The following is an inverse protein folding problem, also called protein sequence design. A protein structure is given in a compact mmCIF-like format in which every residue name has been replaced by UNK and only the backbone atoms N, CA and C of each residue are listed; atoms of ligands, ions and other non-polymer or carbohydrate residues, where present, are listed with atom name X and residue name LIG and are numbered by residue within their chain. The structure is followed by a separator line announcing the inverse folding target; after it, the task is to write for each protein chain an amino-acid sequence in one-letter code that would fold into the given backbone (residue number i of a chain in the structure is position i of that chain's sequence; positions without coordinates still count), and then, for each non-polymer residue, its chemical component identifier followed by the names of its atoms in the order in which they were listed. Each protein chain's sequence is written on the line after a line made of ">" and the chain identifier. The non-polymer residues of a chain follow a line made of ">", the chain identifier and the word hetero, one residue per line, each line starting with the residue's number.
data_IF_585316691550
#
_entry.id   IF_585316691550
#
_cell.length_a   1.000
_cell.length_b   1.000
_cell.length_c   1.000
_cell.angle_alpha   90.00
_cell.angle_beta   90.00
_cell.angle_gamma   90.00
#
_symmetry.space_group_name_H-M   'P 1'
#
loop_
_entity.id
_entity.type
_entity.pdbx_description
1 polymer ?
#
# COMPACT_ATOMS: atom_id res chain seq x y z
N UNK A 1 20.72 -35.24 8.36
CA UNK A 1 19.96 -35.13 7.19
C UNK A 1 20.46 -33.81 6.83
N UNK A 2 21.22 -33.47 5.97
CA UNK A 2 21.74 -32.00 5.56
C UNK A 2 21.12 -31.97 4.14
N UNK A 3 20.35 -30.26 4.75
CA UNK A 3 19.89 -29.98 3.35
C UNK A 3 20.51 -28.65 2.77
N UNK A 4 21.31 -28.51 2.06
CA UNK A 4 22.11 -27.75 1.24
C UNK A 4 21.07 -26.50 1.36
N UNK A 5 21.96 -24.92 1.55
CA UNK A 5 21.66 -24.09 1.11
C UNK A 5 22.32 -23.54 -0.32
N UNK A 6 21.54 -23.90 -1.69
CA UNK A 6 22.24 -23.50 -2.99
C UNK A 6 22.22 -22.03 -2.93
N UNK A 7 23.28 -21.59 -2.88
CA UNK A 7 23.78 -20.33 -3.50
C UNK A 7 23.57 -19.88 -4.76
N UNK A 8 22.12 -19.54 -5.08
CA UNK A 8 21.83 -18.81 -6.25
C UNK A 8 22.77 -17.32 -5.93
N UNK A 9 24.09 -17.44 -7.03
CA UNK A 9 24.86 -16.38 -7.58
C UNK A 9 24.32 -15.10 -7.36
N UNK A 10 24.53 -14.65 -5.93
CA UNK A 10 24.34 -13.32 -5.44
C UNK A 10 25.34 -11.59 -5.66
N UNK A 11 25.49 -12.03 -6.87
CA UNK A 11 26.49 -11.23 -7.61
C UNK A 11 25.43 -10.00 -7.84
N UNK A 12 25.54 -9.07 -7.07
CA UNK A 12 25.02 -7.86 -7.89
C UNK A 12 25.21 -7.25 -9.09
N UNK A 13 24.56 -6.59 -9.24
CA UNK A 13 25.20 -6.04 -10.69
C UNK A 13 26.01 -4.61 -10.50
N UNK A 14 27.14 -4.57 -11.66
CA UNK A 14 27.82 -3.14 -10.96
C UNK A 14 27.10 -2.10 -10.81
N UNK A 15 27.54 -0.95 -9.83
CA UNK A 15 26.89 0.20 -9.54
C UNK A 15 26.84 0.77 -10.77
N UNK A 16 25.70 1.22 -11.05
CA UNK A 16 24.79 2.18 -12.24
C UNK A 16 24.55 1.13 -13.32
N UNK A 17 24.41 -0.45 -13.03
CA UNK A 17 23.48 -1.28 -14.29
C UNK A 17 21.78 -1.33 -13.70
N UNK A 18 21.65 -1.40 -12.15
CA UNK A 18 20.87 -0.90 -12.07
C UNK A 18 19.53 -0.25 -12.54
N UNK A 19 18.21 -0.69 -12.76
CA UNK A 19 17.34 0.11 -13.73
C UNK A 19 16.78 0.12 -12.55
N UNK A 20 15.84 1.64 -12.27
CA UNK A 20 14.91 1.78 -11.37
C UNK A 20 13.21 0.93 -11.79
N UNK A 21 13.14 0.91 -13.15
CA UNK A 21 12.18 -0.06 -13.22
C UNK A 21 12.51 -1.52 -13.44
N UNK A 22 13.70 -2.04 -12.73
CA UNK A 22 13.64 -3.50 -12.48
C UNK A 22 12.75 -3.93 -11.09
N UNK A 23 12.27 -2.87 -9.90
CA UNK A 23 11.87 -3.75 -9.10
C UNK A 23 10.33 -2.34 -9.08
N UNK A 24 9.86 -1.78 -9.90
CA UNK A 24 8.41 -1.23 -10.29
C UNK A 24 7.44 -2.49 -10.10
N UNK A 25 6.21 -2.38 -9.01
CA UNK A 25 5.59 -3.19 -8.72
C UNK A 25 4.18 -2.66 -9.27
N UNK A 26 4.28 -3.52 -10.34
CA UNK A 26 2.86 -3.27 -11.16
C UNK A 26 1.50 -3.90 -11.61
N UNK A 27 0.83 -3.86 -10.98
CA UNK A 27 -0.72 -4.47 -10.44
C UNK A 27 -1.69 -4.45 -11.55
N UNK A 28 -0.89 -4.18 -12.38
CA UNK A 28 -1.85 -4.15 -13.56
C UNK A 28 -1.57 -5.63 -14.93
N UNK A 29 -0.39 -6.29 -14.72
CA UNK A 29 0.71 -7.12 -15.17
C UNK A 29 0.13 -8.39 -14.54
N UNK A 30 -0.88 -8.55 -13.40
CA UNK A 30 -1.18 -9.80 -12.75
C UNK A 30 -2.58 -9.83 -12.74
N UNK A 31 -3.64 -8.87 -12.91
CA UNK A 31 -4.82 -7.92 -13.33
C UNK A 31 -5.33 -8.15 -11.39
N UNK A 32 -4.41 -8.30 -10.41
CA UNK A 32 -4.98 -8.35 -8.95
C UNK A 32 -4.50 -7.16 -7.94
N UNK A 33 -4.69 -6.55 -7.17
CA UNK A 33 -4.14 -6.22 -6.40
C UNK A 33 -2.95 -6.30 -5.65
N UNK A 34 -1.67 -5.18 -5.52
CA UNK A 34 -0.36 -5.42 -4.46
C UNK A 34 -0.69 -5.17 -2.96
N UNK A 35 -0.61 -5.36 -2.22
CA UNK A 35 -0.48 -5.22 -0.74
C UNK A 35 1.14 -5.10 -0.79
N UNK A 36 1.69 -3.97 -0.35
CA UNK A 36 2.71 -3.78 0.28
C UNK A 36 3.18 -2.31 1.14
N UNK A 37 3.92 -3.78 2.21
CA UNK A 37 4.67 -2.54 3.18
C UNK A 37 5.47 -2.10 3.12
N UNK A 38 5.47 -0.75 3.44
CA UNK A 38 7.05 0.27 3.55
C UNK A 38 7.03 1.23 4.27
N UNK A 39 7.91 2.09 4.07
CA UNK A 39 8.11 3.50 4.75
C UNK A 39 7.47 3.70 3.65
N UNK A 40 6.35 5.14 4.03
CA UNK A 40 5.90 6.18 2.61
C UNK A 40 6.06 7.79 2.75
N UNK A 41 6.44 7.90 1.78
CA UNK A 41 6.38 9.77 2.35
C UNK A 41 4.79 9.94 2.40
N UNK A 42 4.36 11.20 3.33
CA UNK A 42 3.15 11.60 3.47
C UNK A 42 2.33 10.43 4.13
N UNK A 43 2.51 9.45 4.75
CA UNK A 43 1.97 8.45 5.52
C UNK A 43 2.50 8.00 6.57
N UNK A 44 3.54 7.40 6.50
CA UNK A 44 4.38 7.11 7.59
C UNK A 44 5.39 5.97 7.42
N UNK A 45 5.90 5.55 8.70
CA UNK A 45 7.15 4.08 8.45
C UNK A 45 5.95 2.82 9.22
N UNK A 46 4.93 2.40 8.66
CA UNK A 46 3.94 1.85 9.23
C UNK A 46 2.79 1.62 8.11
N UNK A 47 3.36 2.03 6.70
CA UNK A 47 2.49 2.47 5.52
C UNK A 47 2.37 0.56 5.05
N UNK A 48 0.95 0.77 4.65
CA UNK A 48 0.26 -0.33 3.86
C UNK A 48 0.08 0.45 2.52
N UNK A 49 0.62 -0.14 1.07
CA UNK A 49 0.51 0.63 -0.17
C UNK A 49 -1.04 -0.40 -0.49
N UNK A 50 -1.88 -0.16 -1.33
CA UNK A 50 -2.57 -0.84 -1.83
C UNK A 50 -2.73 -0.52 -3.97
N UNK A 51 -2.31 -1.46 -4.17
CA UNK A 51 -2.21 -0.95 -5.67
C UNK A 51 -3.19 -2.09 -6.65
N UNK A 52 -3.94 -1.17 -6.66
CA UNK A 52 -5.21 -1.78 -7.61
C UNK A 52 -4.69 -1.98 -9.37
N UNK A 53 -5.20 -3.06 -10.20
CA UNK A 53 -4.97 -3.11 -11.46
C UNK A 53 -5.11 -1.86 -12.22
N UNK A 54 -6.44 -0.93 -12.13
CA UNK A 54 -7.29 -0.19 -12.72
C UNK A 54 -6.19 1.57 -12.55
N UNK A 55 -5.11 1.25 -11.74
CA UNK A 55 -4.47 2.75 -11.90
C UNK A 55 -4.61 3.12 -10.91
N UNK A 56 -5.86 2.97 -9.94
CA UNK A 56 -5.63 3.88 -8.71
C UNK A 56 -5.34 2.94 -7.48
N UNK A 57 -4.34 4.03 -6.71
CA UNK A 57 -3.78 3.52 -5.74
C UNK A 57 -3.92 4.29 -4.54
N UNK A 58 -3.67 3.51 -3.41
CA UNK A 58 -4.56 4.05 -2.01
C UNK A 58 -3.22 3.12 -1.17
N UNK A 59 -2.91 4.44 0.05
CA UNK A 59 -1.93 3.88 1.34
C UNK A 59 -2.49 4.48 2.41
N UNK A 60 -2.41 3.39 3.47
CA UNK A 60 -3.35 3.04 4.77
C UNK A 60 -2.34 3.15 5.39
N UNK A 61 -1.94 4.10 6.99
CA UNK A 61 -1.09 4.64 7.75
C UNK A 61 -1.23 3.13 8.96
N UNK A 62 -0.67 2.18 9.50
CA UNK A 62 -1.24 1.07 9.98
C UNK A 62 -0.74 1.32 11.43
N UNK A 63 -0.32 2.59 11.52
CA UNK A 63 0.07 3.14 12.94
C UNK A 63 -1.29 3.75 13.65
N UNK A 64 -1.69 4.79 12.88
CA UNK A 64 -2.92 5.43 12.84
C UNK A 64 -4.21 4.96 12.08
N UNK A 65 -4.27 4.00 12.15
CA UNK A 65 -5.50 3.18 11.37
C UNK A 65 -5.95 3.84 10.29
N UNK A 66 -5.43 4.65 9.36
CA UNK A 66 -6.17 5.27 8.42
C UNK A 66 -5.56 5.37 7.09
N UNK A 67 -6.40 5.75 6.20
CA UNK A 67 -6.10 5.89 5.09
C UNK A 67 -5.73 7.19 4.56
N UNK A 68 -4.59 7.66 4.22
CA UNK A 68 -3.74 8.78 4.19
C UNK A 68 -3.64 9.40 2.89
N UNK A 69 -3.66 8.71 1.67
CA UNK A 69 -3.25 9.09 0.57
C UNK A 69 -3.86 8.06 -0.61
N UNK A 70 -4.39 8.68 -1.82
CA UNK A 70 -4.31 8.13 -3.05
C UNK A 70 -4.16 8.81 -4.08
N UNK A 71 -3.37 7.79 -5.11
CA UNK A 71 -2.89 8.83 -6.50
C UNK A 71 -3.29 7.63 -7.76
N UNK A 72 -2.95 8.56 -8.77
CA UNK A 72 -3.36 7.12 -10.18
C UNK A 72 -1.89 7.33 -10.89
N UNK A 73 -2.15 6.26 -12.11
CA UNK A 73 -1.19 5.70 -12.67
C UNK A 73 0.33 4.59 -12.27
N UNK A 74 1.24 4.78 -11.92
CA UNK A 74 2.30 4.09 -11.74
C UNK A 74 2.30 3.94 -10.10
N UNK A 75 2.17 2.85 -9.55
CA UNK A 75 2.21 2.05 -8.16
C UNK A 75 3.44 2.39 -7.46
N UNK A 76 4.55 2.09 -7.24
CA UNK A 76 5.64 2.25 -6.12
C UNK A 76 7.03 1.01 -7.02
N UNK A 77 7.92 1.82 -6.48
CA UNK A 77 9.08 1.02 -6.69
C UNK A 77 9.38 0.27 -5.10
N UNK A 78 9.83 -1.03 -5.47
CA UNK A 78 10.54 -1.92 -4.60
C UNK A 78 12.01 -1.19 -3.97
N UNK A 79 12.60 -1.18 -4.29
CA UNK A 79 14.36 -0.62 -4.44
C UNK A 79 14.20 0.07 -3.75
N UNK A 80 13.99 0.64 -2.76
CA UNK A 80 13.92 1.87 -1.60
C UNK A 80 14.53 1.11 -0.20
N UNK A 81 13.64 -0.90 -0.50
CA UNK A 81 13.89 -1.19 0.40
C UNK A 81 15.03 -2.36 0.75
N UNK A 82 16.45 -2.21 -0.42
CA UNK A 82 17.31 -3.21 -0.40
C UNK A 82 18.90 -2.69 -0.47
N UNK A 83 18.71 -0.67 -0.87
CA UNK A 83 19.99 -0.68 -1.33
C UNK A 83 20.93 -0.17 -0.11
N UNK A 84 20.27 0.51 0.86
CA UNK A 84 20.91 1.44 1.49
C UNK A 84 20.99 1.10 3.09
N UNK A 85 21.84 1.48 4.05
CA UNK A 85 21.51 1.48 5.06
C UNK A 85 20.56 2.80 5.70
N UNK A 86 20.19 3.51 5.46
CA UNK A 86 18.99 4.91 4.96
C UNK A 86 18.12 4.51 3.88
N UNK A 87 17.43 3.71 4.50
CA UNK A 87 15.91 3.63 3.67
C UNK A 87 15.37 4.80 3.53
N UNK A 88 15.44 5.29 2.32
CA UNK A 88 14.63 6.52 2.58
C UNK A 88 13.32 5.78 2.26
N UNK A 89 11.62 6.82 2.80
CA UNK A 89 10.94 6.51 2.54
C UNK A 89 10.40 6.66 0.78
N UNK A 90 9.83 5.29 0.54
CA UNK A 90 9.25 5.32 -0.96
C UNK A 90 8.51 6.45 -1.28
N UNK A 91 8.01 6.63 -2.57
CA UNK A 91 7.40 8.01 -2.84
C UNK A 91 6.42 7.52 -3.94
N UNK A 92 4.94 7.45 -4.23
CA UNK A 92 4.16 7.50 -5.27
C UNK A 92 4.64 7.86 -6.57
N UNK A 93 4.75 6.57 -7.55
CA UNK A 93 5.42 6.56 -8.44
C UNK A 93 4.69 7.34 -9.99
N UNK A 94 3.19 7.34 -9.22
CA UNK A 94 2.04 8.20 -10.27
C UNK A 94 1.78 9.99 -9.94
N UNK A 95 0.62 9.89 -10.58
CA UNK A 95 0.98 12.13 -10.07
C UNK A 95 -0.85 11.98 -9.09
N UNK A 96 -0.83 12.98 -9.19
CA UNK A 96 -2.22 13.62 -8.84
C UNK A 96 -2.40 12.79 -6.95
N UNK A 97 -1.59 13.03 -6.35
CA UNK A 97 -0.98 12.21 -4.82
C UNK A 97 -1.88 13.40 -4.08
N UNK A 98 -3.60 12.66 -3.71
CA UNK A 98 -4.31 13.51 -2.43
C UNK A 98 -4.74 12.83 -1.37
N UNK A 99 -5.18 13.96 -0.45
CA UNK A 99 -4.81 13.50 0.75
C UNK A 99 -6.21 13.24 1.17
N UNK A 100 -6.69 11.92 1.57
CA UNK A 100 -8.22 11.19 2.46
C UNK A 100 -8.24 11.71 3.21
N UNK A 101 -7.71 12.23 4.51
CA UNK A 101 -7.73 12.15 6.16
C UNK A 101 -9.12 12.92 5.92
N UNK A 102 -9.28 13.92 5.23
CA UNK A 102 -10.43 14.82 5.53
C UNK A 102 -11.85 14.12 4.70
N UNK A 103 -11.95 13.13 3.95
CA UNK A 103 -13.04 12.14 3.41
C UNK A 103 -13.12 10.89 4.26
N UNK A 104 -11.68 10.08 4.67
CA UNK A 104 -11.89 9.43 5.19
C UNK A 104 -10.84 9.64 6.92
N UNK A 105 -11.88 9.70 7.19
CA UNK A 105 -11.33 10.26 9.05
C UNK A 105 -11.17 8.73 9.51
N UNK A 106 -9.43 8.80 10.22
CA UNK A 106 -9.48 7.58 10.83
C UNK A 106 -10.14 7.83 12.23
N UNK A 107 -10.13 6.61 13.19
CA UNK A 107 -10.57 6.74 14.63
C UNK A 107 -10.18 7.84 15.28
N UNK A 108 -10.92 8.18 16.62
CA UNK A 108 -11.04 9.15 16.95
C UNK A 108 -10.07 8.86 18.39
N UNK A 109 -9.73 7.57 18.22
CA UNK A 109 -9.02 7.60 19.94
C UNK A 109 -8.23 6.68 19.28
N UNK A 110 -7.20 6.24 20.46
CA UNK A 110 -5.35 5.39 19.90
C UNK A 110 -6.69 3.69 19.06
N UNK A 111 -5.77 3.10 18.16
CA UNK A 111 -6.07 2.10 17.48
C UNK A 111 -4.82 1.20 17.32
N UNK A 112 -5.60 0.15 17.30
CA UNK A 112 -4.55 -1.08 17.65
C UNK A 112 -4.62 -1.69 15.91
N UNK A 113 -4.02 -2.16 14.92
CA UNK A 113 -3.80 -2.83 13.99
C UNK A 113 -4.00 -4.08 13.84
N UNK A 114 -4.63 -4.76 13.17
CA UNK A 114 -5.14 -6.18 14.04
C UNK A 114 -4.70 -6.89 12.39
N UNK A 115 -4.06 -6.52 11.38
CA UNK A 115 -3.78 -6.79 10.19
C UNK A 115 -4.94 -6.60 9.06
N UNK A 116 -4.71 -7.71 7.85
CA UNK A 116 -5.62 -7.11 7.00
C UNK A 116 -6.21 -9.06 6.76
N UNK A 117 -7.57 -8.68 5.57
CA UNK A 117 -8.33 -9.81 4.80
C UNK A 117 -7.97 -9.93 3.47
N UNK A 118 -7.82 -11.19 2.39
CA UNK A 118 -7.65 -10.64 1.28
C UNK A 118 -9.34 -11.26 0.74
N UNK A 119 -9.83 -10.80 -0.05
CA UNK A 119 -11.15 -11.36 -0.60
C UNK A 119 -10.28 -12.47 -1.92
N UNK A 120 -11.43 -13.15 -3.03
CA UNK A 120 -11.21 -14.09 -3.58
C UNK A 120 -10.60 -12.40 -4.77
N UNK A 121 -10.62 -11.64 -5.79
CA UNK A 121 -9.81 -11.20 -6.12
C UNK A 121 -8.63 -10.33 -5.89
N UNK A 122 -8.30 -10.25 -4.36
CA UNK A 122 -7.18 -9.82 -3.71
C UNK A 122 -6.97 -8.59 -3.13
N UNK A 123 -8.47 -8.09 -3.18
CA UNK A 123 -8.65 -6.84 -2.39
C UNK A 123 -8.49 -6.85 -0.96
N UNK A 124 -8.15 -5.69 -0.45
CA UNK A 124 -7.10 -5.78 1.32
C UNK A 124 -8.83 -5.23 2.00
N UNK A 125 -9.36 -5.99 2.78
CA UNK A 125 -9.86 -5.53 4.27
C UNK A 125 -9.34 -5.27 5.48
N UNK A 126 -8.76 -4.04 5.71
CA UNK A 126 -8.18 -3.80 6.87
C UNK A 126 -8.60 -3.56 8.37
N UNK A 127 -8.05 -4.93 9.04
CA UNK A 127 -9.06 -5.03 10.74
C UNK A 127 -8.09 -3.89 11.41
N UNK A 128 -8.82 -3.10 12.39
CA UNK A 128 -7.89 -2.61 13.27
C UNK A 128 -8.97 -2.55 14.73
N UNK A 129 -9.01 -2.22 16.21
CA UNK A 129 -9.57 -2.01 17.59
C UNK A 129 -9.76 -0.63 17.82
N UNK A 130 -10.63 0.02 18.01
CA UNK A 130 -10.54 1.58 18.36
C UNK A 130 -11.74 1.63 19.86
N UNK A 131 -11.18 2.08 20.84
CA UNK A 131 -12.36 2.19 21.89
C UNK A 131 -12.96 1.28 22.12
N UNK A 132 -12.48 -0.05 22.04
CA UNK A 132 -13.40 -1.10 22.41
C UNK A 132 -14.27 -1.87 21.16
N UNK A 133 -13.97 -1.25 19.76
CA UNK A 133 -14.76 -1.56 18.50
C UNK A 133 -13.83 -2.05 17.98
N UNK A 134 -14.07 -2.99 17.13
CA UNK A 134 -13.64 -3.60 16.51
C UNK A 134 -14.18 -3.09 14.76
N UNK A 135 -13.27 -2.18 13.92
CA UNK A 135 -13.96 -1.90 12.41
C UNK A 135 -13.07 -3.01 11.11
N UNK A 136 -13.74 -3.20 10.03
CA UNK A 136 -13.51 -3.00 8.84
C UNK A 136 -13.43 -2.41 7.91
N UNK A 137 -12.54 -1.88 7.34
CA UNK A 137 -12.26 -1.18 6.56
C UNK A 137 -11.75 -1.42 5.36
N UNK A 138 -12.17 -1.06 4.19
CA UNK A 138 -11.87 -1.70 2.99
C UNK A 138 -12.05 -0.27 1.65
N UNK A 139 -11.00 -0.19 0.85
CA UNK A 139 -10.93 1.16 -0.13
C UNK A 139 -10.98 -0.08 -1.56
N UNK A 140 -11.59 0.68 -2.64
CA UNK A 140 -11.87 -0.13 -3.63
C UNK A 140 -11.73 0.65 -5.24
N UNK A 141 -10.98 0.29 -6.24
CA UNK A 141 -11.99 1.39 -6.95
C UNK A 141 -13.04 1.34 -7.71
N UNK A 142 -13.98 2.30 -7.88
CA UNK A 142 -15.00 2.92 -8.50
C UNK A 142 -15.31 3.02 -10.13
N UNK A 143 -14.17 3.21 -10.09
CA UNK A 143 -14.34 3.27 -12.00
C UNK A 143 -13.89 4.99 -11.68
N UNK A 144 -14.71 5.98 -11.03
CA UNK A 144 -13.83 7.00 -10.74
C UNK A 144 -13.27 7.74 -9.51
N UNK A 145 -12.59 6.88 -8.79
CA UNK A 145 -12.24 6.87 -7.96
C UNK A 145 -11.81 5.97 -7.21
N UNK A 146 -11.93 5.95 -6.04
CA UNK A 146 -12.09 5.33 -4.96
C UNK A 146 -13.19 5.24 -4.27
N UNK A 147 -13.69 3.99 -3.42
CA UNK A 147 -14.91 4.21 -2.25
C UNK A 147 -14.37 3.29 -1.40
N UNK A 148 -14.47 3.78 0.05
CA UNK A 148 -14.32 3.48 1.12
C UNK A 148 -15.39 2.74 1.52
N UNK A 149 -15.29 1.82 2.20
CA UNK A 149 -16.53 0.87 2.96
C UNK A 149 -15.48 0.29 4.46
N UNK A 150 -16.69 1.24 5.08
CA UNK A 150 -16.18 1.09 6.74
C UNK A 150 -17.16 0.71 7.59
N UNK A 151 -17.00 -1.17 8.04
CA UNK A 151 -18.30 -1.43 8.88
C UNK A 151 -19.41 -1.35 7.90
N UNK A 152 -19.11 -1.71 6.42
CA UNK A 152 -20.30 -1.87 5.63
C UNK A 152 -20.71 -0.72 4.79
N UNK A 153 -20.62 0.72 5.29
CA UNK A 153 -20.80 1.56 4.92
C UNK A 153 -20.11 2.42 4.14
N UNK A 154 -20.66 3.03 2.87
CA UNK A 154 -19.72 3.34 1.72
C UNK A 154 -19.79 4.56 1.76
N UNK A 155 -18.70 4.67 1.42
CA UNK A 155 -18.07 6.19 0.51
C UNK A 155 -17.06 6.71 -0.38
N UNK A 156 -18.20 6.99 -1.49
CA UNK A 156 -16.59 7.29 -2.10
C UNK A 156 -16.51 8.62 -2.29
N UNK A 157 -14.72 8.44 -3.13
CA UNK A 157 -14.13 9.68 -3.63
C UNK A 157 -13.71 9.79 -4.62
N UNK A 158 -14.20 10.51 -5.60
CA UNK A 158 -13.52 10.57 -6.93
C UNK A 158 -12.12 11.32 -7.02
N UNK A 159 -11.39 10.30 -8.07
CA UNK A 159 -9.98 11.23 -8.19
C UNK A 159 -9.83 12.10 -9.45
N UNK A 160 -9.43 13.04 -9.41
CA UNK A 160 -9.35 14.07 -10.93
C UNK A 160 -7.82 13.20 -11.31
#
# INVERSE_FOLDING_TARGET
>A
IWTYLKEIDQNRLPDGLLRTDDFELKPEKNGKPIVFRTFLSGVGTEAVAVGFPEGVHAAFDSRECRWRIAWRGRFLDAMSTWDDRFCAPAEPLGEGVTDLSAAFPGPATEAEFLGFRLDEKGVPTFLYEAGGQTFEDRVEPDGKGLKRILNGEERAFPLR
#
